data_IF_637710340803
#
_entry.id   IF_637710340803
#
_cell.length_a   1.000
_cell.length_b   1.000
_cell.length_c   1.000
_cell.angle_alpha   90.00
_cell.angle_beta   90.00
_cell.angle_gamma   90.00
#
_symmetry.space_group_name_H-M   'P 1'
#
loop_
_entity.id
_entity.type
_entity.pdbx_description
1 polymer ?
#
# COMPACT_ATOMS: atom_id res chain seq x y z
N UNK A 1 18.70 29.87 3.95
CA UNK A 1 17.77 29.63 5.16
C UNK A 1 16.99 29.19 4.98
N UNK A 2 16.58 27.94 4.89
CA UNK A 2 14.99 26.86 4.74
C UNK A 2 14.25 27.45 5.83
N UNK A 3 13.17 28.06 5.80
CA UNK A 3 12.38 28.04 6.89
C UNK A 3 11.45 26.57 7.30
N UNK A 4 12.03 27.07 8.78
CA UNK A 4 11.20 25.49 9.53
C UNK A 4 9.75 25.70 9.57
N UNK A 5 9.17 24.27 9.69
CA UNK A 5 7.88 24.55 10.22
C UNK A 5 6.36 25.47 10.03
N UNK A 6 6.56 25.03 8.60
CA UNK A 6 4.62 24.75 8.68
C UNK A 6 4.07 23.81 9.24
N UNK A 7 3.40 23.98 10.11
CA UNK A 7 2.27 23.00 10.52
C UNK A 7 0.90 23.05 10.33
N UNK A 8 1.28 21.77 8.78
CA UNK A 8 0.17 21.74 8.25
C UNK A 8 -1.03 21.02 9.03
N UNK A 9 -2.42 21.76 8.79
CA UNK A 9 -3.57 21.46 9.27
C UNK A 9 -4.59 20.57 8.30
N UNK A 10 -4.94 19.44 8.41
CA UNK A 10 -6.35 18.90 7.94
C UNK A 10 -7.80 18.50 8.62
N UNK A 11 -8.88 19.04 7.67
CA UNK A 11 -9.63 19.09 8.57
C UNK A 11 -10.24 17.58 8.70
N UNK A 12 -10.92 16.87 9.77
CA UNK A 12 -11.40 15.55 10.08
C UNK A 12 -13.07 15.49 10.72
N UNK A 13 -13.18 14.37 10.94
CA UNK A 13 -14.22 14.47 12.05
C UNK A 13 -14.33 14.75 13.29
N UNK A 14 -13.22 15.34 13.80
CA UNK A 14 -12.69 16.23 15.11
C UNK A 14 -12.33 17.13 14.49
N UNK A 15 -12.74 17.94 13.50
CA UNK A 15 -12.16 19.31 13.54
C UNK A 15 -11.11 19.38 12.98
N UNK A 16 -10.33 20.73 12.95
CA UNK A 16 -9.45 21.20 12.27
C UNK A 16 -8.47 20.48 13.23
N UNK A 17 -6.86 19.90 12.71
CA UNK A 17 -6.11 19.30 13.47
C UNK A 17 -4.78 19.66 12.98
N UNK A 18 -3.78 19.86 13.84
CA UNK A 18 -2.38 19.94 13.16
C UNK A 18 -1.73 18.37 13.19
N UNK A 19 -0.77 18.52 12.20
CA UNK A 19 -0.13 17.56 11.43
C UNK A 19 0.00 15.91 12.39
N UNK A 20 0.64 16.39 13.47
CA UNK A 20 1.17 15.27 14.76
C UNK A 20 0.39 14.68 15.37
N UNK A 21 -1.35 15.68 15.18
CA UNK A 21 -3.03 14.96 15.35
C UNK A 21 -3.36 14.01 14.53
N UNK A 22 -3.21 14.42 13.22
CA UNK A 22 -3.76 13.70 12.36
C UNK A 22 -2.77 12.60 12.30
N UNK A 23 -1.48 12.36 12.26
CA UNK A 23 -0.31 11.12 12.28
C UNK A 23 -1.20 10.14 13.28
N UNK A 24 -1.31 10.56 14.74
CA UNK A 24 -2.10 9.57 15.24
C UNK A 24 -3.17 8.98 14.74
N UNK A 25 -3.88 9.83 14.21
CA UNK A 25 -5.06 8.88 13.44
C UNK A 25 -4.38 7.83 12.27
N UNK A 26 -3.81 8.74 11.26
CA UNK A 26 -3.02 7.80 10.42
C UNK A 26 -3.06 5.92 10.80
N UNK A 27 -2.10 6.75 12.10
CA UNK A 27 -1.68 5.36 12.47
C UNK A 27 -2.75 4.02 12.87
N UNK A 28 -3.91 4.54 13.96
CA UNK A 28 -4.92 4.24 14.50
C UNK A 28 -5.58 3.47 13.28
N UNK A 29 -5.81 4.31 12.39
CA UNK A 29 -6.85 3.75 11.08
C UNK A 29 -6.26 2.67 10.39
N UNK A 30 -4.88 2.88 10.19
CA UNK A 30 -3.66 1.98 9.53
C UNK A 30 -4.07 0.62 10.29
N UNK A 31 -3.85 0.30 11.46
CA UNK A 31 -4.13 -0.52 12.75
C UNK A 31 -5.44 -0.91 12.25
N UNK A 32 -6.81 -0.38 12.82
CA UNK A 32 -7.93 -0.67 11.71
C UNK A 32 -7.78 -1.26 11.16
N UNK A 33 -7.23 -0.86 9.99
CA UNK A 33 -7.82 -1.49 8.61
C UNK A 33 -6.50 -3.15 8.41
N UNK A 34 -5.41 -3.05 9.03
CA UNK A 34 -4.76 -4.66 9.18
C UNK A 34 -5.79 -5.66 10.15
N UNK A 35 -6.42 -4.68 11.35
CA UNK A 35 -7.35 -5.58 12.04
C UNK A 35 -8.56 -6.29 11.50
N UNK A 36 -9.08 -5.27 10.45
CA UNK A 36 -10.19 -5.54 9.71
C UNK A 36 -9.67 -7.01 8.67
N UNK A 37 -8.32 -6.61 7.63
CA UNK A 37 -7.69 -7.74 6.53
C UNK A 37 -7.42 -8.95 7.56
N UNK A 38 -6.78 -8.59 8.61
CA UNK A 38 -6.88 -10.16 9.71
C UNK A 38 -8.12 -11.14 10.52
N UNK A 39 -9.45 -10.62 10.31
CA UNK A 39 -10.48 -10.41 10.35
C UNK A 39 -11.31 -11.43 9.58
N UNK A 40 -10.97 -11.29 7.99
CA UNK A 40 -11.16 -11.76 7.30
C UNK A 40 -10.97 -12.30 6.42
N UNK A 41 -11.59 -13.80 6.05
CA UNK A 41 -11.02 -14.98 4.97
C UNK A 41 -9.76 -14.88 4.12
N UNK A 42 -9.08 -15.30 4.62
CA UNK A 42 -7.92 -15.38 3.68
C UNK A 42 -7.83 -16.02 2.02
N UNK A 43 -9.42 -16.38 1.71
CA UNK A 43 -9.47 -16.72 0.40
C UNK A 43 -10.26 -15.60 0.03
N UNK A 44 -10.85 -14.57 0.64
CA UNK A 44 -11.53 -13.23 0.01
C UNK A 44 -10.76 -12.25 -1.25
N UNK A 45 -11.07 -12.13 -2.51
CA UNK A 45 -10.69 -11.81 -3.90
C UNK A 45 -10.31 -10.30 -3.19
N UNK A 46 -9.03 -9.58 -3.70
CA UNK A 46 -8.55 -8.51 -3.83
C UNK A 46 -9.65 -7.77 -4.76
N UNK A 47 -10.70 -7.37 -4.56
CA UNK A 47 -11.35 -6.46 -6.06
C UNK A 47 -11.34 -5.13 -6.00
N UNK A 48 -11.89 -4.56 -6.38
CA UNK A 48 -11.98 -3.01 -6.22
C UNK A 48 -13.08 -2.17 -5.19
N UNK A 49 -13.60 -3.13 -4.77
CA UNK A 49 -14.69 -2.97 -4.02
C UNK A 49 -13.85 -3.12 -2.36
N UNK A 50 -13.54 -4.26 -2.17
CA UNK A 50 -12.44 -4.74 -0.98
C UNK A 50 -12.02 -3.90 -0.65
N UNK A 51 -10.84 -3.26 -1.90
CA UNK A 51 -9.92 -1.95 -1.63
C UNK A 51 -10.60 -0.83 -1.44
N UNK A 52 -11.86 -0.53 -1.63
CA UNK A 52 -11.99 0.72 -1.25
C UNK A 52 -13.16 0.83 0.17
N UNK A 53 -13.52 -0.78 0.62
CA UNK A 53 -13.59 -1.18 1.88
C UNK A 53 -12.26 -1.24 3.01
N UNK A 54 -11.34 -1.57 2.82
CA UNK A 54 -10.15 -0.64 3.25
C UNK A 54 -9.84 0.06 3.53
N UNK A 55 -9.74 0.77 2.38
CA UNK A 55 -9.33 2.67 2.40
C UNK A 55 -10.33 3.19 3.64
N UNK A 56 -11.99 2.83 3.35
CA UNK A 56 -12.96 3.43 3.74
C UNK A 56 -12.81 3.59 5.18
N UNK A 57 -12.42 2.37 5.59
CA UNK A 57 -12.26 1.43 7.32
C UNK A 57 -11.21 2.26 7.71
N UNK A 58 -10.06 2.46 7.43
CA UNK A 58 -8.96 3.17 7.74
C UNK A 58 -9.10 4.33 8.10
N UNK A 59 -9.37 5.11 6.97
CA UNK A 59 -9.31 6.74 6.73
C UNK A 59 -10.48 7.38 6.79
N UNK A 60 -11.91 7.12 7.36
CA UNK A 60 -13.18 7.75 7.35
C UNK A 60 -13.00 8.78 8.65
N UNK A 61 -12.27 8.70 9.14
CA UNK A 61 -12.15 9.86 10.22
C UNK A 61 -11.48 11.03 10.40
N UNK A 62 -10.45 10.93 8.72
CA UNK A 62 -9.79 11.42 8.26
C UNK A 62 -10.25 12.34 7.42
N UNK A 63 -10.73 11.04 6.04
CA UNK A 63 -11.45 11.90 4.89
C UNK A 63 -12.86 11.27 5.04
N UNK A 64 -13.79 12.55 4.87
CA UNK A 64 -14.90 12.44 5.63
C UNK A 64 -15.78 12.10 4.51
N UNK A 65 -15.50 12.81 3.29
CA UNK A 65 -16.49 12.88 2.26
C UNK A 65 -15.39 11.42 1.31
N UNK A 66 -14.47 11.57 1.34
CA UNK A 66 -13.46 10.82 0.42
C UNK A 66 -12.92 9.61 0.78
N UNK A 67 -13.29 8.96 1.88
CA UNK A 67 -12.87 7.55 2.21
C UNK A 67 -13.37 6.27 1.52
N UNK A 68 -12.89 5.60 0.94
CA UNK A 68 -13.78 4.55 0.21
C UNK A 68 -13.84 4.71 -1.12
N UNK A 69 -13.76 6.01 -1.99
CA UNK A 69 -13.88 6.63 -3.18
C UNK A 69 -12.92 6.88 -3.99
N UNK A 70 -13.47 6.43 -5.42
CA UNK A 70 -11.85 6.67 -6.17
C UNK A 70 -11.81 8.07 -6.19
N UNK A 71 -10.39 8.53 -6.31
CA UNK A 71 -10.84 10.15 -6.51
C UNK A 71 -11.27 10.27 -8.10
N UNK A 72 -12.06 11.30 -8.11
CA UNK A 72 -12.33 12.34 -9.28
C UNK A 72 -12.11 13.33 -9.67
N UNK A 73 -10.52 13.37 -9.07
CA UNK A 73 -9.94 14.45 -9.41
C UNK A 73 -8.56 14.40 -9.75
N UNK A 74 -8.16 14.67 -10.75
CA UNK A 74 -6.45 14.95 -11.01
C UNK A 74 -5.62 15.03 -9.79
N UNK A 75 -4.69 14.25 -9.67
CA UNK A 75 -3.67 14.19 -8.62
C UNK A 75 -2.08 14.12 -8.90
N UNK A 76 -1.55 14.79 -8.03
CA UNK A 76 0.46 14.35 -7.95
C UNK A 76 0.89 13.79 -7.13
N UNK A 77 2.06 12.80 -7.41
CA UNK A 77 2.66 11.93 -5.99
C UNK A 77 3.88 11.56 -6.68
N UNK A 78 4.73 12.51 -5.54
CA UNK A 78 6.12 12.09 -5.78
C UNK A 78 7.05 12.87 -7.20
N UNK A 79 5.92 13.66 -7.37
CA UNK A 79 6.51 14.93 -8.40
C UNK A 79 5.72 14.85 -9.85
N UNK A 80 4.89 13.85 -9.91
CA UNK A 80 4.48 13.47 -11.23
C UNK A 80 2.92 13.57 -10.59
N UNK A 81 2.52 13.99 -11.98
CA UNK A 81 0.92 13.22 -12.56
C UNK A 81 0.16 12.25 -12.60
N UNK A 82 -0.41 11.57 -11.37
CA UNK A 82 -0.98 10.38 -11.89
C UNK A 82 -1.61 10.22 -13.37
N UNK A 83 -2.34 8.52 -13.49
CA UNK A 83 -3.14 8.75 -14.83
C UNK A 83 -4.97 9.10 -14.31
N UNK A 84 -5.07 9.81 -15.41
CA UNK A 84 -6.21 10.31 -15.41
C UNK A 84 -7.30 9.46 -14.67
N UNK A 85 -7.83 10.47 -13.63
CA UNK A 85 -9.15 9.81 -13.23
C UNK A 85 -10.22 8.81 -12.96
N UNK A 86 -10.84 9.41 -14.39
CA UNK A 86 -12.10 8.64 -15.51
C UNK A 86 -11.08 7.02 -15.90
N UNK A 87 -9.83 6.78 -15.58
CA UNK A 87 -9.20 4.95 -16.03
C UNK A 87 -9.05 4.24 -14.81
N UNK A 88 -9.07 5.30 -13.60
CA UNK A 88 -9.01 4.45 -12.10
C UNK A 88 -9.42 3.01 -12.01
N UNK A 89 -10.67 3.08 -12.39
CA UNK A 89 -11.42 1.95 -12.16
C UNK A 89 -11.47 0.61 -13.02
N UNK A 90 -11.19 0.96 -14.27
CA UNK A 90 -10.53 -0.22 -15.31
C UNK A 90 -8.95 -0.42 -14.76
N UNK A 91 -8.43 0.81 -14.36
CA UNK A 91 -7.14 -0.26 -14.20
C UNK A 91 -7.23 -0.67 -12.72
N UNK A 92 -7.53 -0.19 -11.88
CA UNK A 92 -8.10 -1.40 -10.42
C UNK A 92 -8.47 -2.28 -10.31
N UNK A 93 -9.19 -2.51 -11.95
CA UNK A 93 -10.33 -3.96 -11.65
C UNK A 93 -9.13 -5.22 -12.62
N UNK A 94 -8.24 -4.61 -13.15
CA UNK A 94 -7.41 -5.34 -13.94
C UNK A 94 -5.92 -5.77 -13.22
N UNK A 95 -5.42 -4.94 -12.07
CA UNK A 95 -4.82 -4.84 -10.90
C UNK A 95 -5.72 -5.87 -10.29
N UNK A 96 -6.66 -5.67 -10.12
CA UNK A 96 -7.08 -7.02 -8.90
C UNK A 96 -7.27 -8.26 -9.71
N UNK A 97 -7.49 -8.70 -11.06
CA UNK A 97 -7.49 -9.83 -11.23
C UNK A 97 -6.02 -9.98 -11.95
N UNK A 98 -4.93 -9.26 -12.17
CA UNK A 98 -4.03 -9.63 -12.36
C UNK A 98 -3.61 -10.69 -11.45
N UNK A 99 -3.41 -9.90 -10.18
CA UNK A 99 -3.58 -10.48 -8.46
C UNK A 99 -3.99 -11.77 -8.43
N UNK A 100 -5.19 -11.88 -8.49
CA UNK A 100 -5.55 -13.51 -8.01
C UNK A 100 -4.90 -14.51 -9.58
N UNK A 101 -4.80 -13.87 -10.52
CA UNK A 101 -3.77 -14.78 -11.26
C UNK A 101 -2.63 -14.75 -11.19
N UNK A 102 -1.83 -14.59 -10.78
CA UNK A 102 -0.40 -14.44 -10.03
C UNK A 102 -0.25 -15.24 -8.70
N UNK A 103 -1.25 -15.14 -8.01
CA UNK A 103 -1.53 -15.74 -6.86
C UNK A 103 -1.74 -17.39 -7.57
N UNK A 104 -3.14 -17.25 -8.18
CA UNK A 104 -2.82 -19.28 -8.85
C UNK A 104 -1.83 -19.66 -9.77
N UNK A 105 -0.90 -18.95 -9.76
CA UNK A 105 0.27 -19.41 -10.33
C UNK A 105 1.16 -19.71 -10.02
N UNK A 106 1.50 -19.49 -8.26
CA UNK A 106 2.79 -19.20 -7.77
C UNK A 106 3.09 -21.12 -7.43
N UNK A 107 4.33 -21.17 -7.61
CA UNK A 107 4.47 -22.15 -7.07
C UNK A 107 4.07 -23.56 -6.14
N UNK A 108 4.11 -24.93 -5.93
CA UNK A 108 3.26 -25.55 -4.98
C UNK A 108 4.63 -25.83 -4.12
N UNK A 109 5.61 -26.16 -4.27
CA UNK A 109 6.40 -26.15 -3.14
C UNK A 109 6.81 -24.36 -2.46
N UNK A 110 7.14 -24.35 -1.33
CA UNK A 110 7.09 -23.31 -0.59
C UNK A 110 9.05 -23.22 -0.58
N UNK A 111 9.92 -23.37 -1.09
CA UNK A 111 11.26 -23.02 -1.24
C UNK A 111 11.78 -21.76 -1.96
N UNK A 112 12.94 -21.62 -2.23
CA UNK A 112 13.27 -20.33 -2.08
C UNK A 112 12.76 -19.69 -3.67
N UNK A 113 12.25 -20.53 -4.57
CA UNK A 113 11.67 -20.06 -5.93
C UNK A 113 10.25 -19.63 -5.77
N UNK A 114 9.54 -20.26 -4.66
CA UNK A 114 7.88 -19.95 -4.11
C UNK A 114 8.82 -18.59 -3.33
N UNK A 115 9.81 -18.33 -2.89
CA UNK A 115 9.80 -16.53 -2.13
C UNK A 115 10.19 -15.63 -3.06
N UNK A 116 10.94 -16.30 -4.11
CA UNK A 116 11.16 -14.99 -4.91
C UNK A 116 9.81 -14.61 -6.10
N UNK A 117 9.33 -15.63 -6.26
CA UNK A 117 7.43 -15.32 -7.56
C UNK A 117 6.99 -14.45 -6.34
N UNK A 118 6.94 -14.94 -5.03
CA UNK A 118 5.89 -13.95 -4.16
C UNK A 118 6.85 -12.39 -4.31
N UNK A 119 7.82 -12.39 -3.82
CA UNK A 119 8.64 -10.90 -4.09
C UNK A 119 8.22 -10.24 -5.04
N UNK A 120 8.42 -10.65 -6.49
CA UNK A 120 7.93 -10.07 -7.71
C UNK A 120 6.74 -9.51 -7.61
N UNK A 121 5.75 -11.11 -7.57
CA UNK A 121 4.12 -10.25 -7.07
C UNK A 121 3.60 -8.98 -6.25
N UNK A 122 4.62 -9.07 -4.99
CA UNK A 122 4.39 -7.71 -4.30
C UNK A 122 4.99 -6.23 -5.24
N UNK A 123 5.91 -6.91 -5.36
CA UNK A 123 6.84 -5.33 -6.12
C UNK A 123 5.98 -5.22 -7.00
N UNK A 124 5.46 -6.13 -8.17
CA UNK A 124 4.57 -5.08 -8.85
C UNK A 124 3.43 -4.70 -9.06
N UNK A 125 2.51 -5.59 -7.51
CA UNK A 125 1.66 -4.69 -7.08
C UNK A 125 1.97 -3.37 -6.43
N UNK A 126 2.83 -3.13 -5.98
CA UNK A 126 3.15 -1.87 -4.79
C UNK A 126 3.22 -0.86 -6.28
N UNK A 127 4.16 -1.06 -7.02
CA UNK A 127 4.44 -0.55 -7.90
C UNK A 127 3.24 0.26 -8.74
N UNK A 128 2.44 -0.79 -9.27
CA UNK A 128 1.09 -0.60 -9.84
C UNK A 128 -0.15 0.04 -8.92
N UNK A 129 -0.10 -0.23 -7.56
CA UNK A 129 -1.15 0.45 -7.05
C UNK A 129 -0.60 1.38 -6.97
N UNK A 130 0.39 2.18 -6.30
CA UNK A 130 1.20 3.77 -5.89
C UNK A 130 0.81 4.18 -7.36
N UNK A 131 1.21 3.31 -8.54
CA UNK A 131 0.92 4.28 -9.99
C UNK A 131 -0.17 4.78 -10.29
N UNK A 132 -1.37 3.77 -10.41
CA UNK A 132 -2.49 4.22 -10.33
C UNK A 132 -3.18 5.48 -9.71
N UNK A 133 -2.70 5.15 -8.39
CA UNK A 133 -2.92 6.53 -7.47
C UNK A 133 -5.02 6.52 -7.07
N UNK A 134 -5.43 5.13 -6.53
CA UNK A 134 -6.62 5.46 -6.97
C UNK A 134 -7.57 6.24 -5.89
N UNK A 135 -7.17 6.68 -4.76
CA UNK A 135 -7.67 8.01 -3.46
C UNK A 135 -6.94 9.11 -3.91
N UNK A 136 -7.59 9.96 -3.22
CA UNK A 136 -6.86 11.52 -2.69
C UNK A 136 -5.93 11.34 -2.17
N UNK A 137 -6.07 10.34 -1.27
CA UNK A 137 -4.63 10.30 -0.19
C UNK A 137 -4.77 9.06 0.12
N UNK A 138 -3.41 8.98 0.93
CA UNK A 138 -3.32 7.28 1.75
C UNK A 138 -2.99 6.42 0.89
N UNK A 139 -2.83 6.16 -0.49
CA UNK A 139 -2.41 5.37 -1.26
C UNK A 139 -1.28 4.52 -0.66
N UNK A 140 -0.25 4.82 -0.76
CA UNK A 140 0.96 3.82 0.00
C UNK A 140 0.57 3.52 1.17
N UNK A 141 -0.37 3.72 2.15
CA UNK A 141 -0.25 3.41 3.50
C UNK A 141 -1.89 2.16 2.89
N UNK A 142 -2.38 2.04 2.01
CA UNK A 142 -3.33 1.31 1.68
C UNK A 142 -2.71 -0.20 1.14
N UNK A 143 -1.73 0.47 0.02
CA UNK A 143 -0.97 -0.65 -0.98
C UNK A 143 0.01 -1.48 -0.12
N UNK A 144 0.72 -0.85 1.58
CA UNK A 144 1.18 -1.82 2.71
C UNK A 144 0.60 -2.75 2.80
N UNK A 145 -1.15 -2.50 3.21
CA UNK A 145 -1.98 -2.75 3.83
C UNK A 145 -2.32 -3.88 3.08
N UNK A 146 -2.49 -3.80 1.69
CA UNK A 146 -2.89 -4.81 0.51
C UNK A 146 -1.79 -5.98 0.49
N UNK A 147 -0.40 -4.91 0.47
CA UNK A 147 0.56 -6.17 0.85
C UNK A 147 0.54 -7.42 2.15
N UNK A 148 -0.08 -6.68 2.84
CA UNK A 148 0.39 -7.81 4.00
C UNK A 148 -0.79 -8.74 3.79
N UNK A 149 -1.83 -7.78 3.39
CA UNK A 149 -3.55 -9.10 3.07
C UNK A 149 -2.69 -9.95 2.02
N UNK A 150 -2.03 -9.96 0.74
CA UNK A 150 -1.59 -10.84 0.19
C UNK A 150 -0.75 -11.84 0.87
N UNK A 151 -0.01 -11.60 1.60
CA UNK A 151 0.90 -12.48 2.41
C UNK A 151 0.43 -13.13 3.33
N UNK A 152 -0.82 -12.58 4.10
CA UNK A 152 -2.08 -13.59 4.93
C UNK A 152 -2.57 -14.28 4.40
N UNK A 153 -2.73 -14.15 3.17
CA UNK A 153 -3.32 -15.27 2.15
C UNK A 153 -2.53 -16.51 1.93
N UNK A 154 -1.03 -16.14 2.08
CA UNK A 154 -0.06 -17.24 1.91
C UNK A 154 0.34 -17.73 2.88
N UNK A 155 -0.04 -16.98 3.98
CA UNK A 155 0.17 -17.89 5.60
C UNK A 155 1.88 -17.12 5.62
N UNK A 156 2.13 -16.05 5.03
CA UNK A 156 3.10 -15.82 5.36
C UNK A 156 3.23 -14.48 6.42
N UNK A 157 4.30 -13.73 7.29
CA UNK A 157 3.98 -12.92 8.34
C UNK A 157 3.89 -11.72 7.41
N UNK A 158 3.19 -10.86 7.88
CA UNK A 158 3.10 -9.51 7.54
C UNK A 158 4.59 -8.88 7.45
N UNK A 159 4.51 -7.65 6.68
CA UNK A 159 6.08 -6.92 6.44
C UNK A 159 5.71 -5.66 6.82
N UNK A 160 6.50 -5.24 7.48
CA UNK A 160 6.84 -3.46 7.63
C UNK A 160 7.70 -2.99 6.57
N UNK A 161 7.31 -2.15 5.41
CA UNK A 161 8.16 -1.41 4.64
C UNK A 161 8.50 -0.16 6.20
N UNK A 162 9.71 -0.23 6.38
CA UNK A 162 10.60 1.02 6.92
C UNK A 162 10.30 2.06 6.14
N UNK A 163 9.55 3.37 6.37
CA UNK A 163 9.12 4.46 5.92
C UNK A 163 9.09 5.76 6.70
N UNK A 164 9.80 5.72 7.73
CA UNK A 164 9.50 6.42 8.93
C UNK A 164 10.93 7.66 9.28
N UNK A 165 12.03 7.33 8.52
CA UNK A 165 13.03 8.16 8.34
C UNK A 165 13.08 8.88 7.31
N UNK A 166 13.64 9.71 6.57
CA UNK A 166 13.89 10.70 5.58
C UNK A 166 14.26 9.46 4.72
N UNK A 167 15.25 9.70 4.92
CA UNK A 167 16.19 8.58 3.98
C UNK A 167 15.81 6.77 3.51
N UNK A 168 15.28 5.89 4.50
CA UNK A 168 14.58 5.19 3.84
C UNK A 168 13.28 5.72 2.63
N UNK A 169 12.23 6.49 3.30
CA UNK A 169 11.37 7.15 2.65
C UNK A 169 11.84 7.11 0.86
N UNK A 170 12.99 7.94 0.92
CA UNK A 170 13.42 8.65 0.10
C UNK A 170 13.83 7.52 -1.41
N UNK A 171 14.67 5.95 -0.32
CA UNK A 171 15.20 4.93 -0.85
C UNK A 171 13.47 4.26 -1.82
N UNK A 172 13.00 4.09 -0.78
CA UNK A 172 11.32 3.28 -1.62
C UNK A 172 11.25 3.88 -2.38
N UNK A 173 10.87 5.51 -2.64
CA UNK A 173 10.57 6.31 -3.69
C UNK A 173 11.25 6.02 -4.94
N UNK A 174 12.79 6.01 -4.65
CA UNK A 174 13.58 5.90 -5.78
C UNK A 174 13.72 4.66 -6.62
N UNK A 175 12.43 3.50 -5.79
CA UNK A 175 12.67 2.50 -5.87
C UNK A 175 11.43 1.90 -7.12
N UNK A 176 10.11 2.84 -6.46
CA UNK A 176 9.14 3.11 -7.33
C UNK A 176 9.38 3.96 -8.62
N UNK A 177 10.25 4.75 -8.44
CA UNK A 177 10.74 5.33 -9.87
C UNK A 177 11.25 4.81 -10.83
N UNK A 178 12.19 3.54 -10.39
CA UNK A 178 13.03 2.74 -11.12
C UNK A 178 11.75 1.80 -12.15
N UNK A 179 10.98 1.20 -11.10
CA UNK A 179 9.91 0.57 -11.53
C UNK A 179 9.15 1.25 -12.28
N UNK A 180 8.94 2.33 -12.34
CA UNK A 180 8.23 3.30 -14.26
C UNK A 180 8.93 2.72 -14.91
N UNK A 181 10.26 2.87 -15.02
CA UNK A 181 10.76 2.41 -16.05
C UNK A 181 11.71 1.21 -16.53
N UNK A 182 10.32 -0.15 -15.32
CA UNK A 182 9.99 -1.35 -15.93
C UNK A 182 11.41 -2.31 -14.57
N UNK A 183 12.35 -1.33 -14.04
CA UNK A 183 13.36 -1.87 -13.12
C UNK A 183 12.91 -2.19 -12.10
N UNK A 184 12.35 -3.36 -11.11
CA UNK A 184 11.91 -3.63 -10.15
C UNK A 184 12.98 -3.85 -9.02
N UNK A 185 14.01 -4.08 -9.55
CA UNK A 185 15.13 -5.07 -8.72
C UNK A 185 15.25 -4.21 -7.26
N UNK A 186 15.45 -2.80 -7.09
CA UNK A 186 15.54 -2.49 -5.51
C UNK A 186 14.20 -2.59 -5.22
N UNK A 187 12.76 -2.41 -5.57
CA UNK A 187 11.53 -2.60 -4.51
C UNK A 187 11.54 -4.19 -4.27
N UNK A 188 11.98 -5.11 -5.26
CA UNK A 188 12.28 -6.57 -4.85
C UNK A 188 13.27 -6.44 -3.62
N UNK A 189 14.12 -5.79 -3.55
CA UNK A 189 15.26 -5.75 -2.55
C UNK A 189 14.64 -5.83 -1.01
N UNK A 190 13.96 -4.25 -0.98
CA UNK A 190 13.32 -3.66 -0.17
C UNK A 190 12.29 -4.80 0.23
N UNK A 191 11.55 -5.86 -0.40
CA UNK A 191 10.17 -6.44 0.05
C UNK A 191 10.81 -8.04 0.24
N UNK A 192 12.07 -8.39 -0.16
CA UNK A 192 12.66 -9.42 0.72
C UNK A 192 13.46 -9.46 1.68
N UNK A 193 13.99 -8.21 1.94
CA UNK A 193 14.83 -7.74 3.52
C UNK A 193 13.42 -7.25 4.47
N UNK A 194 12.36 -7.03 3.72
CA UNK A 194 11.31 -6.65 4.86
C UNK A 194 10.76 -8.02 5.29
N UNK A 195 10.49 -9.31 4.56
CA UNK A 195 9.69 -10.27 4.50
C UNK A 195 10.51 -11.05 5.06
N UNK A 196 12.15 -11.13 5.14
CA UNK A 196 13.64 -12.28 5.38
C UNK A 196 13.35 -11.67 7.36
N UNK A 197 13.12 -10.73 7.66
CA UNK A 197 13.49 -9.92 8.68
C UNK A 197 11.99 -10.65 9.24
N UNK A 198 10.79 -10.33 8.92
CA UNK A 198 10.13 -10.70 9.30
C UNK A 198 9.72 -12.48 9.37
N UNK A 199 9.97 -13.40 8.84
CA UNK A 199 10.13 -14.75 8.67
C UNK A 199 11.11 -15.04 10.21
N UNK A 200 12.48 -14.36 10.07
CA UNK A 200 12.94 -15.00 11.25
C UNK A 200 12.38 -14.54 12.76
N UNK A 201 11.55 -13.59 12.73
CA UNK A 201 10.62 -13.37 14.10
C UNK A 201 9.74 -14.40 14.30
N UNK A 202 9.67 -15.09 13.46
CA UNK A 202 8.45 -16.40 13.78
C UNK A 202 9.72 -17.68 14.00
N UNK A 203 10.65 -17.65 14.06
CA UNK A 203 11.44 -18.72 14.38
C UNK A 203 12.22 -18.91 15.63
N UNK A 204 12.08 -17.32 16.19
CA UNK A 204 12.85 -17.58 17.32
C UNK A 204 11.68 -16.72 18.25
#
# INVERSE_FOLDING_TARGET
MAKTGATSYKETKYGILPRQKVLELEVLGTKKGLLFLNQNNKTDRITPEFIKQIHKISFSEILMNDAGKFRTIQVTYSGKEAPYFSKIAAMIKILSDDIEFSLSKLPKSTDDAFIERVIELLANFQHRFVFIHPFVDYNGRTARMLTCYILMRLNLPIIEIKMEKNQERKTYIKALQKADKGDYQDLEEILSIALNESLKKIIL
#
